data_IF_211263355474
#
_entry.id   IF_211263355474
#
_cell.length_a   1.000
_cell.length_b   1.000
_cell.length_c   1.000
_cell.angle_alpha   90.00
_cell.angle_beta   90.00
_cell.angle_gamma   90.00
#
_symmetry.space_group_name_H-M   'P 1'
#
loop_
_entity.id
_entity.type
_entity.pdbx_description
1 polymer ?
#
# COMPACT_ATOMS: atom_id res chain seq x y z
N UNK A 1 18.23 5.01 24.09
CA UNK A 1 18.13 5.24 21.84
C UNK A 1 16.97 4.16 21.65
N UNK A 2 15.71 5.20 21.46
CA UNK A 2 14.36 4.16 20.85
C UNK A 2 15.33 2.94 19.93
N UNK A 3 15.05 1.83 19.65
CA UNK A 3 15.22 0.75 18.85
C UNK A 3 14.27 1.08 17.54
N UNK A 4 13.47 1.84 17.68
CA UNK A 4 12.33 2.49 16.21
C UNK A 4 13.43 3.30 15.43
N UNK A 5 14.50 4.16 15.79
CA UNK A 5 15.26 5.10 15.11
C UNK A 5 16.38 4.51 14.16
N UNK A 6 16.22 2.71 14.57
CA UNK A 6 17.82 2.48 13.40
C UNK A 6 17.32 2.33 11.87
N UNK A 7 15.99 1.77 12.29
CA UNK A 7 15.38 1.52 10.55
C UNK A 7 14.94 2.57 10.03
N UNK A 8 15.48 3.91 9.91
CA UNK A 8 14.77 5.14 9.75
C UNK A 8 16.11 5.95 8.83
N UNK A 9 16.33 6.11 7.54
CA UNK A 9 17.08 6.70 7.27
C UNK A 9 17.52 8.07 7.47
N UNK A 10 16.37 8.68 6.85
CA UNK A 10 16.05 10.20 7.40
C UNK A 10 16.34 11.40 8.62
N UNK A 11 16.18 10.17 9.53
CA UNK A 11 15.85 10.57 11.13
C UNK A 11 16.52 11.92 11.40
N UNK A 12 17.47 12.32 11.14
CA UNK A 12 18.43 13.88 11.37
C UNK A 12 17.64 15.03 10.32
N UNK A 13 17.36 14.47 9.04
CA UNK A 13 16.07 15.23 8.56
C UNK A 13 14.76 15.83 8.73
N UNK A 14 14.51 14.32 9.74
CA UNK A 14 13.15 14.76 10.50
C UNK A 14 13.28 15.56 11.52
N UNK A 15 14.29 15.10 12.17
CA UNK A 15 14.57 15.82 13.46
C UNK A 15 14.68 17.31 13.14
N UNK A 16 15.46 18.01 12.32
CA UNK A 16 15.99 18.96 11.94
C UNK A 16 14.41 19.97 11.51
N UNK A 17 13.67 19.32 10.66
CA UNK A 17 12.61 19.87 9.41
C UNK A 17 11.71 19.55 9.80
N UNK A 18 11.08 18.66 10.28
CA UNK A 18 9.93 18.11 10.56
C UNK A 18 9.77 16.88 9.31
N UNK A 19 8.89 16.02 9.71
CA UNK A 19 8.37 14.87 8.86
C UNK A 19 6.78 14.97 7.75
N UNK A 20 6.71 16.13 8.37
CA UNK A 20 5.26 16.74 7.73
C UNK A 20 5.26 18.18 6.73
N UNK A 21 4.78 17.91 5.85
CA UNK A 21 4.70 19.19 5.08
C UNK A 21 2.86 19.60 4.22
N UNK A 22 2.87 20.98 3.99
CA UNK A 22 1.94 20.95 3.65
C UNK A 22 1.68 21.14 1.85
N UNK A 23 0.78 20.58 1.43
CA UNK A 23 0.90 21.05 -0.10
C UNK A 23 -0.51 20.90 -0.28
N UNK A 24 -0.15 22.10 -1.21
CA UNK A 24 -2.51 22.55 -1.76
C UNK A 24 -3.23 22.60 -0.42
N UNK A 25 -2.72 22.85 0.70
CA UNK A 25 -3.29 23.26 1.69
C UNK A 25 -3.84 21.66 2.82
N UNK A 26 -3.46 20.58 2.25
CA UNK A 26 -3.38 18.79 2.69
C UNK A 26 -2.28 18.83 3.57
N UNK A 27 -2.24 18.30 4.19
CA UNK A 27 -0.78 17.45 5.11
C UNK A 27 0.11 16.22 4.69
N UNK A 28 0.92 16.64 4.12
CA UNK A 28 1.65 15.53 3.77
C UNK A 28 3.18 14.73 4.67
N UNK A 29 3.54 13.90 3.79
CA UNK A 29 4.47 13.43 4.39
C UNK A 29 5.80 14.03 3.78
N UNK A 30 6.50 14.66 4.12
CA UNK A 30 7.90 15.53 3.34
C UNK A 30 8.44 14.81 2.70
N UNK A 31 8.69 15.18 1.91
CA UNK A 31 9.70 14.68 0.82
C UNK A 31 11.19 15.03 0.93
N UNK A 32 11.96 13.98 0.58
CA UNK A 32 13.35 13.79 0.40
C UNK A 32 14.06 13.24 -0.07
N UNK A 33 14.84 13.89 -1.49
CA UNK A 33 15.45 13.50 -2.47
C UNK A 33 14.30 12.28 -3.38
N UNK A 34 13.09 13.67 -3.88
CA UNK A 34 12.21 13.32 -4.23
C UNK A 34 11.04 11.90 -3.91
N UNK A 35 11.47 11.39 -2.71
CA UNK A 35 10.67 10.68 -2.06
C UNK A 35 9.89 10.20 -0.38
N UNK A 36 9.05 10.05 -0.13
CA UNK A 36 8.28 10.24 0.71
C UNK A 36 10.04 9.93 1.73
N UNK A 37 10.04 10.99 3.49
CA UNK A 37 11.01 11.00 4.04
C UNK A 37 11.37 9.62 4.70
N UNK A 38 10.24 8.80 5.02
CA UNK A 38 10.03 7.55 5.82
C UNK A 38 10.46 6.24 4.96
N UNK A 39 10.98 7.09 3.20
CA UNK A 39 11.16 5.84 2.47
C UNK A 39 13.04 5.36 2.20
N UNK A 40 13.17 4.52 2.86
CA UNK A 40 14.79 3.88 2.80
C UNK A 40 14.74 3.93 2.02
N UNK A 41 16.47 4.11 1.41
CA UNK A 41 16.87 4.19 -0.18
C UNK A 41 17.70 2.70 -0.16
N UNK A 42 17.76 2.35 -1.06
CA UNK A 42 18.81 0.91 -1.62
C UNK A 42 19.84 0.92 -0.90
N UNK A 43 20.41 -0.02 -0.12
CA UNK A 43 21.50 0.03 0.44
C UNK A 43 21.31 0.53 1.55
N UNK A 44 20.59 1.18 2.20
CA UNK A 44 20.54 1.70 3.66
C UNK A 44 20.45 0.33 4.72
N UNK A 45 21.53 0.50 5.53
CA UNK A 45 21.49 -0.86 7.01
C UNK A 45 20.64 -1.32 7.31
N UNK A 46 20.00 -0.42 7.60
CA UNK A 46 18.70 -0.22 8.50
C UNK A 46 17.34 -0.97 7.84
N UNK A 47 17.86 -0.98 6.58
CA UNK A 47 16.53 -1.97 5.78
C UNK A 47 16.32 -1.48 4.51
N UNK A 48 16.28 -0.99 3.80
CA UNK A 48 15.49 -0.88 2.24
C UNK A 48 13.90 -0.68 2.09
N UNK A 49 13.37 0.21 1.97
CA UNK A 49 12.03 0.45 2.26
C UNK A 49 11.14 1.43 2.66
N UNK A 50 9.88 0.79 3.55
CA UNK A 50 9.15 1.75 4.51
C UNK A 50 9.82 1.66 5.86
N UNK A 51 10.02 2.46 6.31
CA UNK A 51 10.64 2.38 7.82
C UNK A 51 9.73 1.78 8.86
N UNK A 52 8.48 2.73 9.00
CA UNK A 52 7.11 1.69 9.56
C UNK A 52 7.17 0.69 9.26
N UNK A 53 6.71 0.03 7.77
CA UNK A 53 7.20 -1.27 7.92
C UNK A 53 8.04 -2.09 8.58
N UNK A 54 9.16 -1.82 8.24
CA UNK A 54 10.44 -2.44 8.64
C UNK A 54 10.25 -2.69 10.59
N UNK A 55 10.05 -1.36 11.13
CA UNK A 55 9.82 -1.40 12.43
C UNK A 55 9.01 -1.89 12.57
N UNK A 56 8.11 -2.26 12.11
CA UNK A 56 6.56 -2.67 12.64
C UNK A 56 6.79 -4.82 12.90
N UNK A 57 7.50 -4.96 11.50
CA UNK A 57 7.75 -6.06 11.51
C UNK A 57 8.83 -6.94 12.73
N UNK A 58 9.62 -6.00 12.77
CA UNK A 58 10.70 -6.02 14.22
C UNK A 58 10.12 -6.26 15.61
N UNK A 59 9.20 -5.77 15.50
CA UNK A 59 8.53 -5.40 16.71
C UNK A 59 7.68 -6.48 16.75
N UNK A 60 6.95 -7.29 15.77
CA UNK A 60 6.16 -8.81 15.73
C UNK A 60 4.79 -7.99 15.90
N UNK A 61 4.67 -6.38 15.26
CA UNK A 61 3.15 -5.91 15.07
C UNK A 61 3.11 -5.82 13.70
N UNK A 62 1.71 -5.42 13.36
CA UNK A 62 1.27 -5.36 12.15
C UNK A 62 1.77 -4.36 11.15
N UNK A 63 2.39 -4.22 10.21
CA UNK A 63 2.90 -2.89 9.57
C UNK A 63 1.65 -1.68 9.35
N UNK A 64 0.38 -2.25 8.87
CA UNK A 64 -0.96 -1.27 8.80
C UNK A 64 -1.21 -0.26 9.95
N UNK A 65 -0.94 -1.19 11.40
CA UNK A 65 -1.06 -0.40 12.65
C UNK A 65 -0.47 1.10 12.64
N UNK A 66 1.05 0.83 11.82
CA UNK A 66 2.16 1.90 11.84
C UNK A 66 1.75 2.46 10.82
N UNK A 67 1.74 2.81 9.62
CA UNK A 67 1.91 3.27 8.68
C UNK A 67 -0.08 4.10 8.33
N UNK A 68 0.46 5.29 7.54
CA UNK A 68 -0.68 6.31 6.65
C UNK A 68 -1.82 5.13 6.45
N UNK A 69 -2.99 5.42 6.26
CA UNK A 69 -4.31 4.36 5.81
C UNK A 69 -3.71 4.54 3.88
N UNK A 70 -3.49 5.48 3.71
CA UNK A 70 -3.50 5.49 1.67
C UNK A 70 -1.85 4.19 1.94
N UNK A 71 -1.04 4.37 2.74
CA UNK A 71 -0.15 3.35 2.43
C UNK A 71 0.07 1.85 2.70
N UNK A 72 -0.88 1.40 3.40
CA UNK A 72 -1.05 0.49 4.05
C UNK A 72 -2.13 -0.09 3.50
N UNK A 73 -2.73 0.84 2.68
CA UNK A 73 -4.08 0.21 1.62
C UNK A 73 -3.59 0.00 0.48
N UNK A 74 -2.44 0.07 -0.44
CA UNK A 74 -1.83 -0.39 -1.44
C UNK A 74 -1.16 -1.63 -1.36
N UNK A 75 -1.35 -2.04 -2.69
CA UNK A 75 -2.35 -1.38 -3.48
C UNK A 75 -3.57 -1.25 -4.15
N UNK A 76 -4.29 -1.95 -2.54
CA UNK A 76 -6.16 -2.00 -2.99
C UNK A 76 -6.66 -0.58 -2.54
N UNK A 77 -7.77 -0.37 -3.15
CA UNK A 77 -8.72 0.36 -3.13
C UNK A 77 -10.01 -0.03 -2.85
N UNK A 78 -10.21 0.65 -1.77
CA UNK A 78 -11.99 0.33 -1.81
C UNK A 78 -12.95 1.72 -1.87
N UNK A 79 -14.06 1.30 -2.78
CA UNK A 79 -14.37 2.56 -3.34
C UNK A 79 -16.43 2.31 -3.26
N UNK A 80 -16.65 2.70 -2.44
CA UNK A 80 -17.91 3.02 -1.81
C UNK A 80 -18.79 3.89 -2.97
N UNK A 81 -20.67 3.29 -3.58
CA UNK A 81 -21.11 4.06 -4.07
C UNK A 81 -22.38 3.89 -3.42
N UNK A 82 -23.40 5.36 -2.89
CA UNK A 82 -24.34 4.60 -2.37
C UNK A 82 -25.69 5.74 -3.73
N UNK A 83 -26.59 4.33 -4.08
CA UNK A 83 -27.65 4.75 -4.63
C UNK A 83 -28.78 5.72 -4.61
N UNK A 84 -29.37 6.05 -5.53
CA UNK A 84 -30.51 6.83 -5.08
C UNK A 84 -31.77 6.49 -3.82
N UNK A 85 -31.54 4.85 -3.59
CA UNK A 85 -32.19 4.62 -2.79
C UNK A 85 -31.45 4.42 -1.48
N UNK A 86 -30.46 4.76 -1.34
CA UNK A 86 -29.33 4.47 0.08
C UNK A 86 -28.80 3.31 -0.42
N UNK A 87 -28.89 2.51 -0.96
CA UNK A 87 -27.98 1.26 -1.08
C UNK A 87 -26.42 1.39 -1.32
N UNK A 88 -25.77 0.99 -0.27
CA UNK A 88 -24.53 1.24 -0.70
C UNK A 88 -23.72 -0.23 -1.08
N UNK A 89 -22.78 0.08 -2.56
CA UNK A 89 -22.11 -0.71 -3.21
C UNK A 89 -20.95 -0.60 -3.00
N UNK A 90 -19.72 -1.22 -2.42
CA UNK A 90 -18.59 -1.12 -1.78
C UNK A 90 -17.39 -1.92 -3.17
N UNK A 91 -16.70 -1.84 -3.80
CA UNK A 91 -15.86 -2.46 -4.67
C UNK A 91 -14.61 -2.02 -4.19
N UNK A 92 -13.95 -3.24 -3.78
CA UNK A 92 -12.63 -3.87 -3.87
C UNK A 92 -11.57 -3.62 -4.91
N UNK A 93 -11.06 -3.29 -5.23
CA UNK A 93 -9.96 -2.97 -6.57
C UNK A 93 -8.65 -2.72 -6.15
N UNK A 94 -7.57 -2.96 -7.28
CA UNK A 94 -6.54 -2.24 -7.24
C UNK A 94 -6.45 -0.85 -7.55
N UNK A 95 -5.45 -0.17 -7.24
CA UNK A 95 -5.49 1.03 -6.80
C UNK A 95 -4.90 1.87 -8.39
N UNK A 96 -5.23 3.15 -8.96
CA UNK A 96 -4.67 2.86 -10.57
C UNK A 96 -4.13 4.73 -10.34
N UNK A 97 -3.92 5.22 -11.54
CA UNK A 97 -3.01 6.27 -11.94
C UNK A 97 -4.24 7.15 -11.61
N UNK A 98 -5.34 7.06 -11.89
CA UNK A 98 -6.38 8.11 -12.75
C UNK A 98 -7.12 8.53 -10.58
N UNK A 99 -6.48 7.57 -9.68
CA UNK A 99 -6.88 8.00 -8.21
C UNK A 99 -5.64 8.86 -7.76
N UNK A 100 -5.20 9.36 -8.34
CA UNK A 100 -3.63 10.66 -7.76
C UNK A 100 -4.19 11.59 -8.16
N UNK A 101 -5.55 11.96 -8.42
CA UNK A 101 -6.20 13.21 -9.63
C UNK A 101 -4.79 13.59 -10.85
N UNK A 102 -4.58 14.59 -10.94
CA UNK A 102 -4.41 15.28 -12.16
C UNK A 102 -2.80 14.58 -12.30
N UNK A 103 -2.03 15.13 -11.60
CA UNK A 103 -0.42 14.49 -11.52
C UNK A 103 -0.59 12.79 -11.41
N UNK A 104 -1.73 11.93 -11.49
CA UNK A 104 -1.35 10.76 -11.44
C UNK A 104 -0.68 9.95 -12.59
N UNK A 105 -0.74 10.93 -13.79
CA UNK A 105 -0.11 10.37 -15.11
C UNK A 105 1.43 10.39 -14.91
N UNK A 106 2.00 11.12 -14.40
CA UNK A 106 3.43 11.84 -14.44
C UNK A 106 4.15 10.82 -13.12
N UNK A 107 3.37 9.95 -12.28
CA UNK A 107 3.30 9.44 -10.92
C UNK A 107 4.02 8.32 -11.53
N UNK A 108 5.16 7.78 -10.68
CA UNK A 108 6.14 6.23 -10.93
C UNK A 108 4.98 5.31 -9.71
N UNK A 109 4.75 4.67 -10.43
CA UNK A 109 3.23 3.78 -10.32
C UNK A 109 4.16 2.44 -10.17
N UNK A 110 4.63 1.98 -9.74
CA UNK A 110 5.48 0.45 -9.70
C UNK A 110 4.31 -0.70 -8.95
N UNK A 111 3.60 -0.32 -8.36
CA UNK A 111 2.72 -1.76 -7.70
C UNK A 111 1.68 -1.82 -8.33
N UNK A 112 1.23 -1.56 -9.54
CA UNK A 112 0.66 -2.25 -10.30
C UNK A 112 1.06 -2.34 -11.59
N UNK A 113 2.15 -1.93 -12.00
CA UNK A 113 2.54 -1.59 -13.60
C UNK A 113 3.85 -2.18 -13.57
N UNK A 114 4.63 -2.46 -13.00
CA UNK A 114 6.15 -2.71 -12.69
C UNK A 114 5.87 -4.26 -13.26
N UNK A 115 6.49 -5.07 -13.74
CA UNK A 115 6.69 -6.86 -13.81
C UNK A 115 7.18 -7.05 -12.44
N UNK A 116 8.12 -6.02 -11.75
CA UNK A 116 8.44 -7.12 -10.11
C UNK A 116 7.38 -6.67 -9.52
N UNK A 117 6.20 -5.97 -9.49
CA UNK A 117 4.90 -6.18 -8.48
C UNK A 117 4.50 -7.95 -8.85
N UNK A 118 4.59 -8.24 -9.59
CA UNK A 118 3.69 -9.60 -10.24
C UNK A 118 4.54 -10.67 -10.32
N UNK A 119 6.03 -10.91 -9.21
CA UNK A 119 6.83 -11.73 -9.02
C UNK A 119 7.02 -12.58 -7.54
N UNK A 120 5.92 -11.90 -6.78
CA UNK A 120 5.24 -12.46 -5.49
C UNK A 120 5.06 -14.01 -5.67
N UNK A 121 5.39 -15.23 -4.85
CA UNK A 121 4.81 -16.28 -5.04
C UNK A 121 3.79 -16.62 -4.34
N UNK A 122 2.84 -15.91 -3.59
CA UNK A 122 1.57 -16.02 -3.09
C UNK A 122 0.72 -15.12 -3.83
N UNK A 123 -0.57 -15.48 -4.30
CA UNK A 123 -1.95 -14.47 -4.67
C UNK A 123 -2.11 -13.14 -3.63
N UNK A 124 -2.61 -11.91 -4.44
CA UNK A 124 -2.49 -10.67 -3.66
C UNK A 124 -3.54 -11.05 -1.95
N UNK A 125 -4.59 -11.73 -2.65
CA UNK A 125 -5.57 -11.76 -1.60
C UNK A 125 -5.21 -12.83 -0.57
N UNK A 126 -3.90 -13.74 -0.27
CA UNK A 126 -3.18 -13.85 0.46
C UNK A 126 -2.21 -13.21 1.66
N UNK A 127 -1.21 -12.80 0.40
CA UNK A 127 -0.03 -11.86 0.95
C UNK A 127 -0.51 -10.92 1.51
N UNK A 128 -2.02 -9.95 1.11
CA UNK A 128 -2.35 -8.90 1.72
C UNK A 128 -4.13 -9.01 2.27
N UNK A 129 -3.78 -10.09 2.98
CA UNK A 129 -5.05 -10.90 3.75
C UNK A 129 -5.43 -9.89 5.00
N UNK A 130 -4.64 -9.40 5.51
CA UNK A 130 -4.94 -8.30 7.17
C UNK A 130 -5.37 -6.99 6.76
N UNK A 131 -4.89 -6.39 4.95
CA UNK A 131 -5.19 -5.46 5.06
C UNK A 131 -6.52 -5.48 4.34
N UNK A 132 -6.93 -6.47 3.44
CA UNK A 132 -8.44 -7.08 2.68
C UNK A 132 -9.75 -7.24 3.97
N UNK A 133 -8.92 -8.13 5.08
CA UNK A 133 -9.51 -8.37 6.21
C UNK A 133 -10.35 -6.64 7.20
N UNK A 134 -9.07 -5.92 6.91
CA UNK A 134 -8.97 -4.69 7.61
C UNK A 134 -10.79 -3.70 6.51
N UNK A 135 -10.66 -3.83 5.35
CA UNK A 135 -11.18 -2.80 4.47
C UNK A 135 -12.54 -3.79 4.36
N UNK A 136 -12.56 -5.15 4.43
CA UNK A 136 -13.98 -5.70 3.89
C UNK A 136 -14.79 -6.59 5.54
N UNK A 137 -13.78 -6.53 6.14
CA UNK A 137 -14.65 -7.65 7.19
C UNK A 137 -13.98 -9.12 6.92
N UNK A 138 -14.29 -9.55 7.51
CA UNK A 138 -13.42 -11.10 7.93
C UNK A 138 -14.46 -12.02 7.02
N UNK A 139 -15.94 -11.98 7.06
CA UNK A 139 -16.90 -12.48 6.65
C UNK A 139 -17.42 -12.19 4.76
N UNK A 140 -16.84 -11.16 4.12
CA UNK A 140 -16.96 -11.09 3.06
C UNK A 140 -15.34 -11.22 2.49
N UNK A 141 -14.30 -11.36 3.15
CA UNK A 141 -13.22 -12.00 2.77
C UNK A 141 -13.39 -13.30 3.00
N UNK A 142 -13.70 -14.56 3.31
CA UNK A 142 -13.91 -15.43 3.53
C UNK A 142 -14.69 -15.94 2.34
N UNK A 143 -15.89 -15.04 2.27
CA UNK A 143 -16.74 -14.99 0.80
C UNK A 143 -15.86 -15.21 -0.60
N UNK A 144 -15.30 -13.92 -0.27
CA UNK A 144 -14.50 -13.92 -1.97
C UNK A 144 -13.41 -14.98 -1.82
N UNK A 145 -12.87 -15.75 -0.68
CA UNK A 145 -11.86 -16.20 -0.73
C UNK A 145 -12.20 -18.06 -1.56
N UNK A 146 -13.50 -18.12 -0.80
CA UNK A 146 -13.94 -19.27 -1.13
C UNK A 146 -14.66 -19.18 -2.60
N UNK A 147 -15.06 -17.63 -3.47
CA UNK A 147 -15.30 -17.56 -5.07
C UNK A 147 -13.88 -18.38 -5.72
N UNK A 148 -13.04 -17.47 -5.14
CA UNK A 148 -11.50 -17.54 -5.92
C UNK A 148 -11.01 -18.74 -6.29
N UNK A 149 -11.41 -19.74 -5.22
CA UNK A 149 -10.91 -21.32 -5.49
C UNK A 149 -11.67 -22.05 -6.08
N UNK A 150 -12.90 -21.67 -6.50
CA UNK A 150 -13.73 -22.62 -7.38
C UNK A 150 -13.13 -22.67 -8.60
N UNK A 151 -13.18 -24.33 -9.17
CA UNK A 151 -12.38 -24.83 -10.15
C UNK A 151 -12.69 -24.15 -11.51
N UNK A 152 -13.95 -23.70 -11.78
CA UNK A 152 -14.74 -22.63 -12.55
C UNK A 152 -14.23 -21.36 -12.82
N UNK A 153 -13.49 -21.19 -12.10
CA UNK A 153 -12.46 -19.33 -12.04
C UNK A 153 -11.27 -19.53 -12.28
N UNK A 154 -11.75 -18.63 -13.34
CA UNK A 154 -10.08 -18.69 -13.92
C UNK A 154 -9.59 -17.18 -13.52
N UNK A 155 -8.79 -17.31 -13.41
CA UNK A 155 -8.19 -15.67 -13.06
C UNK A 155 -7.59 -15.22 -14.80
N UNK A 156 -8.52 -14.14 -15.02
CA UNK A 156 -7.30 -13.48 -16.29
C UNK A 156 -6.09 -12.57 -15.58
N UNK A 157 -4.64 -13.24 -16.35
CA UNK A 157 -3.94 -12.27 -15.76
C UNK A 157 -3.61 -10.99 -15.90
N UNK A 158 -2.80 -9.74 -15.07
CA UNK A 158 -3.00 -8.43 -15.36
C UNK A 158 -2.28 -8.22 -16.80
N UNK A 159 -3.01 -7.56 -17.32
CA UNK A 159 -2.02 -6.89 -18.72
C UNK A 159 -0.68 -6.95 -18.65
N UNK A 160 -0.29 -6.24 -17.21
CA UNK A 160 1.61 -6.23 -17.81
C UNK A 160 2.36 -7.48 -17.12
N UNK A 161 2.01 -8.69 -16.76
CA UNK A 161 2.06 -9.64 -17.11
C UNK A 161 2.58 -10.26 -18.50
N UNK A 162 3.77 -10.47 -18.49
CA UNK A 162 4.59 -11.14 -19.60
C UNK A 162 4.32 -12.61 -19.29
N UNK A 163 3.67 -13.77 -19.90
CA UNK A 163 4.07 -14.91 -19.75
C UNK A 163 5.05 -15.15 -20.65
N UNK A 164 6.58 -15.36 -19.78
CA UNK A 164 7.56 -16.29 -20.32
C UNK A 164 7.64 -17.41 -20.84
#
# INVERSE_FOLDING_TARGET
MCTRDRHWQFKKKGKAGGVFGTEDGVTTTRLVDDACIFLNRPGFEGGEGCAFHIAALEAGERPMDWKPDVCWQLPLRLEEHTDDHGYVTSTLREWKRRDWGPGGAEFHWWCTEAPEAFSGAAPVYVSSRDEIVELVGQAVYDLMVAQLKRPEWVPLPHPTVRHR
#
